data_IF_190712288548
#
_entry.id   IF_190712288548
#
_cell.length_a   1.000
_cell.length_b   1.000
_cell.length_c   1.000
_cell.angle_alpha   90.00
_cell.angle_beta   90.00
_cell.angle_gamma   90.00
#
_symmetry.space_group_name_H-M   'P 1'
#
loop_
_entity.id
_entity.type
_entity.pdbx_description
1 polymer ?
#
# COMPACT_ATOMS: atom_id res chain seq x y z
N UNK A 1 6.35 -17.13 23.13
CA UNK A 1 7.81 -16.56 23.45
C UNK A 1 7.88 -15.79 24.46
N UNK A 2 8.98 -15.94 25.20
CA UNK A 2 9.22 -15.08 26.52
C UNK A 2 8.33 -13.91 26.59
N UNK A 3 7.97 -12.98 27.50
CA UNK A 3 7.66 -11.70 27.52
C UNK A 3 9.10 -10.58 26.83
N UNK A 4 10.26 -11.37 27.46
CA UNK A 4 11.64 -10.66 27.44
C UNK A 4 12.56 -10.71 26.21
N UNK A 5 12.03 -11.77 24.99
CA UNK A 5 12.12 -11.59 24.09
C UNK A 5 11.12 -10.94 22.53
N UNK A 6 10.00 -11.04 23.11
CA UNK A 6 8.78 -9.65 22.61
C UNK A 6 9.08 -8.36 23.12
N UNK A 7 9.94 -7.94 23.81
CA UNK A 7 10.17 -6.56 24.52
C UNK A 7 11.27 -6.19 23.83
N UNK A 8 12.43 -7.10 23.74
CA UNK A 8 13.57 -7.01 22.87
C UNK A 8 13.29 -6.63 21.15
N UNK A 9 12.51 -7.66 20.95
CA UNK A 9 12.16 -7.15 19.68
C UNK A 9 11.04 -5.81 18.87
N UNK A 10 10.55 -5.51 19.83
CA UNK A 10 10.09 -4.00 19.73
C UNK A 10 10.76 -3.14 20.34
N UNK A 11 11.79 -3.25 20.82
CA UNK A 11 12.90 -1.59 21.26
C UNK A 11 13.85 -2.11 20.06
N UNK A 12 14.35 -2.73 19.16
CA UNK A 12 15.17 -2.69 18.35
C UNK A 12 14.79 -2.49 16.94
N UNK A 13 13.37 -2.68 16.53
CA UNK A 13 12.69 -3.15 15.24
C UNK A 13 11.55 -2.24 15.66
N UNK A 14 10.77 -0.96 15.80
CA UNK A 14 9.70 -0.17 16.00
C UNK A 14 8.74 -0.85 14.13
N UNK A 15 9.33 -1.04 13.51
CA UNK A 15 8.83 -1.37 11.94
C UNK A 15 8.38 -2.94 12.26
N UNK A 16 7.96 -4.18 13.01
CA UNK A 16 7.90 -4.94 13.08
C UNK A 16 6.75 -5.71 12.17
N UNK A 17 5.55 -4.24 11.51
CA UNK A 17 4.72 -4.46 10.85
C UNK A 17 5.09 -4.45 9.51
N UNK A 18 6.13 -4.64 8.78
CA UNK A 18 6.50 -4.77 7.69
C UNK A 18 5.82 -3.03 6.49
N UNK A 19 7.02 -2.28 6.70
CA UNK A 19 6.76 -1.01 6.46
C UNK A 19 7.37 -1.11 5.19
N UNK A 20 6.98 -0.32 3.83
CA UNK A 20 5.81 -0.24 3.77
C UNK A 20 4.75 -1.09 3.24
N UNK A 21 3.48 -0.63 3.47
CA UNK A 21 2.13 -1.90 3.05
C UNK A 21 2.06 -1.83 1.63
N UNK A 22 2.64 -3.34 1.19
CA UNK A 22 2.13 -3.29 -0.22
C UNK A 22 0.51 -3.80 -0.31
N UNK A 23 0.24 -4.41 0.54
CA UNK A 23 -1.51 -4.58 0.84
C UNK A 23 -2.29 -3.08 0.03
N UNK A 24 -0.95 -1.93 0.31
CA UNK A 24 -2.26 -0.80 -0.72
C UNK A 24 -1.04 -0.19 -1.63
N UNK A 25 0.25 -0.63 -1.40
CA UNK A 25 0.69 -0.44 -3.00
C UNK A 25 1.05 -0.63 -3.81
N UNK A 26 0.22 -1.94 -4.28
CA UNK A 26 0.34 -2.99 -5.15
C UNK A 26 -1.17 -2.39 -5.82
N UNK A 27 -2.34 -2.42 -5.26
CA UNK A 27 -3.34 -2.25 -5.66
C UNK A 27 -3.83 -0.70 -5.90
N UNK A 28 -2.80 0.09 -5.32
CA UNK A 28 -2.70 1.54 -5.90
C UNK A 28 -2.16 1.36 -7.07
N UNK A 29 -0.71 0.97 -7.27
CA UNK A 29 -0.04 1.22 -8.33
C UNK A 29 -1.10 0.89 -9.32
N UNK A 30 -1.71 -0.39 -9.30
CA UNK A 30 -2.55 -0.60 -10.57
C UNK A 30 -3.69 0.15 -10.72
N UNK A 31 -4.22 1.19 -10.03
CA UNK A 31 -5.15 1.91 -9.97
C UNK A 31 -4.56 3.45 -10.96
N UNK A 32 -3.26 3.74 -10.40
CA UNK A 32 -2.49 4.73 -10.73
C UNK A 32 -2.26 4.84 -12.08
N UNK A 33 -1.99 3.08 -13.02
CA UNK A 33 -1.59 3.17 -13.87
C UNK A 33 -2.73 3.25 -14.97
N UNK A 34 -3.98 2.41 -14.01
CA UNK A 34 -5.21 2.62 -15.21
C UNK A 34 -5.68 3.78 -15.07
N UNK A 35 -5.45 4.71 -14.20
CA UNK A 35 -5.60 6.39 -13.88
C UNK A 35 -5.25 6.98 -15.40
N UNK A 36 -3.89 6.77 -15.53
CA UNK A 36 -3.48 8.04 -16.19
C UNK A 36 -3.06 7.44 -17.66
N UNK A 37 -3.55 5.66 -18.09
CA UNK A 37 -3.34 5.36 -19.42
C UNK A 37 -4.42 4.67 -19.77
N UNK A 38 -5.67 4.56 -19.05
CA UNK A 38 -7.05 4.18 -20.09
C UNK A 38 -7.94 5.44 -20.37
N UNK A 39 -7.67 5.52 -22.16
CA UNK A 39 -7.80 6.84 -22.53
C UNK A 39 -9.41 6.16 -23.26
N UNK A 40 -9.68 5.17 -23.17
CA UNK A 40 -10.97 5.01 -23.40
C UNK A 40 -12.01 4.97 -22.83
N UNK A 41 -11.82 4.68 -21.16
CA UNK A 41 -12.78 5.36 -19.94
C UNK A 41 -13.53 3.74 -19.95
N UNK A 42 -12.86 2.63 -20.51
CA UNK A 42 -13.59 1.12 -20.61
C UNK A 42 -13.27 0.77 -19.15
N UNK A 43 -12.55 0.75 -18.28
CA UNK A 43 -12.00 0.10 -16.77
C UNK A 43 -12.85 1.18 -16.13
N UNK A 44 -13.92 2.23 -16.36
CA UNK A 44 -14.17 2.75 -15.35
C UNK A 44 -14.66 2.28 -13.93
N UNK A 45 -15.79 0.91 -14.14
CA UNK A 45 -15.96 0.61 -13.03
C UNK A 45 -14.77 -0.43 -12.43
N UNK A 46 -13.92 -1.29 -12.69
CA UNK A 46 -12.95 -1.31 -11.82
C UNK A 46 -11.96 -0.55 -11.38
N UNK A 47 -11.85 0.35 -11.93
CA UNK A 47 -11.13 2.00 -11.22
C UNK A 47 -12.09 1.88 -9.57
N UNK A 48 -13.14 2.51 -10.03
CA UNK A 48 -13.99 2.08 -8.62
C UNK A 48 -13.96 0.94 -7.66
N UNK A 49 -14.10 0.01 -8.43
CA UNK A 49 -13.92 -0.96 -7.49
C UNK A 49 -12.25 -1.32 -6.95
N UNK A 50 -11.13 -0.90 -7.07
CA UNK A 50 -10.09 -0.86 -6.52
C UNK A 50 -10.09 0.01 -5.63
N UNK A 51 -10.58 1.29 -6.04
CA UNK A 51 -10.72 2.28 -4.46
C UNK A 51 -11.54 2.17 -3.62
N UNK A 52 -12.50 1.16 -3.90
CA UNK A 52 -13.59 0.67 -2.65
C UNK A 52 -12.47 -0.12 -1.68
N UNK A 53 -12.32 -1.36 -2.82
CA UNK A 53 -11.00 -2.42 -2.04
C UNK A 53 -9.91 -2.15 -1.90
N UNK A 54 -8.96 -0.67 -2.16
CA UNK A 54 -7.64 -0.29 -1.33
C UNK A 54 -8.45 0.31 0.13
N UNK A 55 -9.51 0.96 0.20
CA UNK A 55 -10.30 1.86 0.95
C UNK A 55 -10.65 0.43 2.64
N UNK A 56 -11.22 -0.67 1.83
CA UNK A 56 -11.36 -1.84 2.45
C UNK A 56 -10.25 -2.38 3.33
N UNK A 57 -9.60 -2.34 1.95
CA UNK A 57 -7.89 -3.08 2.99
C UNK A 57 -7.10 -2.13 3.83
N UNK A 58 -6.91 -0.99 3.56
CA UNK A 58 -6.65 0.03 5.08
C UNK A 58 -7.42 0.30 6.15
N UNK A 59 -8.99 -0.20 5.92
CA UNK A 59 -9.62 -0.47 6.88
C UNK A 59 -9.06 -1.82 8.26
N UNK A 60 -8.98 -2.84 7.11
CA UNK A 60 -9.01 -3.74 7.50
C UNK A 60 -7.14 -4.01 8.03
N UNK A 61 -6.07 -3.81 7.74
CA UNK A 61 -5.38 -3.84 8.29
C UNK A 61 -4.82 -2.99 9.05
N UNK A 62 -5.37 -1.78 9.52
CA UNK A 62 -5.49 -1.20 11.07
C UNK A 62 -6.31 -1.48 12.10
N UNK A 63 -7.15 -2.27 11.45
CA UNK A 63 -8.53 -3.20 12.67
C UNK A 63 -7.63 -3.61 12.92
N UNK A 64 -6.95 -5.02 12.14
CA UNK A 64 -6.13 -6.10 12.94
C UNK A 64 -5.11 -5.95 13.38
N UNK A 65 -4.63 -4.56 13.31
CA UNK A 65 -2.99 -4.10 14.13
C UNK A 65 -1.84 -4.55 13.00
N UNK A 66 -2.23 -5.27 11.74
CA UNK A 66 -1.08 -5.56 11.28
C UNK A 66 0.03 -4.56 10.49
N UNK A 67 -0.99 -2.94 10.20
CA UNK A 67 0.31 -2.06 9.65
C UNK A 67 -0.19 -0.63 10.41
N UNK A 68 0.99 0.56 10.45
CA UNK A 68 0.68 1.61 11.15
C UNK A 68 0.19 2.48 10.39
N UNK A 69 -1.18 3.51 10.49
CA UNK A 69 -1.49 4.41 9.18
C UNK A 69 0.32 5.13 8.52
N UNK A 70 1.22 5.18 8.84
CA UNK A 70 1.94 5.69 8.02
C UNK A 70 2.93 4.54 7.19
N UNK A 71 2.74 3.21 7.23
CA UNK A 71 3.31 1.69 6.18
C UNK A 71 2.11 2.28 4.97
N UNK A 72 0.65 2.98 5.51
CA UNK A 72 0.11 2.98 4.48
C UNK A 72 0.16 3.92 3.28
N UNK A 73 0.55 5.42 3.85
CA UNK A 73 1.02 6.29 3.15
C UNK A 73 2.64 5.72 2.26
N UNK A 74 3.74 5.09 2.75
CA UNK A 74 4.73 4.74 2.71
C UNK A 74 4.38 3.71 1.46
N UNK A 75 3.57 2.71 1.46
CA UNK A 75 2.93 2.09 0.48
C UNK A 75 2.45 2.73 -0.78
N UNK A 76 1.57 3.98 -0.52
CA UNK A 76 1.35 4.80 -1.62
C UNK A 76 2.24 5.27 -2.55
N UNK A 77 3.29 5.83 -1.50
CA UNK A 77 4.71 6.85 -1.97
C UNK A 77 5.54 5.56 -2.95
N UNK A 78 5.58 4.35 -2.31
CA UNK A 78 6.32 3.43 -3.31
C UNK A 78 5.51 3.22 -4.61
N UNK A 79 4.82 3.16 -4.74
CA UNK A 79 3.72 3.08 -5.51
C UNK A 79 3.57 4.19 -6.82
N UNK A 80 3.88 5.25 -5.81
CA UNK A 80 4.17 6.45 -7.54
C UNK A 80 5.02 6.25 -7.79
N UNK A 81 6.35 6.38 -7.07
CA UNK A 81 7.73 6.20 -7.41
C UNK A 81 7.86 4.72 -8.44
N UNK A 82 6.89 3.70 -8.12
CA UNK A 82 7.22 2.29 -9.06
C UNK A 82 6.78 2.84 -10.01
N UNK A 83 5.57 3.50 -10.31
CA UNK A 83 4.98 3.67 -11.65
C UNK A 83 5.41 4.86 -12.54
N UNK A 84 6.36 5.69 -11.94
CA UNK A 84 6.99 7.37 -12.38
C UNK A 84 7.88 6.78 -13.43
N UNK A 85 9.26 5.86 -12.25
CA UNK A 85 10.61 5.72 -12.74
C UNK A 85 10.51 5.29 -14.17
N UNK A 86 9.63 3.84 -14.42
CA UNK A 86 9.71 3.34 -15.73
C UNK A 86 10.07 4.19 -17.09
N UNK A 87 8.54 5.38 -17.02
CA UNK A 87 8.17 6.68 -17.84
C UNK A 87 9.14 7.74 -18.04
N UNK A 88 9.98 7.46 -16.96
CA UNK A 88 10.65 9.01 -16.74
C UNK A 88 11.88 8.92 -18.09
N UNK A 89 11.87 7.82 -18.48
CA UNK A 89 13.35 7.45 -19.16
C UNK A 89 12.89 7.54 -21.22
N UNK A 90 11.17 7.90 -20.77
CA UNK A 90 10.76 7.73 -22.92
C UNK A 90 10.40 8.91 -22.70
#
# INVERSE_FOLDING_TARGET
>A
MTPEIHNWFNRIDPFTNGMPSLHIGLPFAIWLTMHRWDEDGRWHRFRLFLIIFFGLTSVAIIYLGIHWFVDIIGGMVVAILAVNIPFKNT
#
